data_IF_648654650158
#
_entry.id   IF_648654650158
#
_cell.length_a   1.000
_cell.length_b   1.000
_cell.length_c   1.000
_cell.angle_alpha   90.00
_cell.angle_beta   90.00
_cell.angle_gamma   90.00
#
_symmetry.space_group_name_H-M   'P 1'
#
loop_
_entity.id
_entity.type
_entity.pdbx_description
1 polymer ?
#
# COMPACT_ATOMS: atom_id res chain seq x y z
N UNK A 1 -11.82 20.60 -21.56
CA UNK A 1 -10.26 20.31 -22.04
C UNK A 1 -9.52 21.08 -21.95
N UNK A 2 -8.02 20.81 -21.73
CA UNK A 2 -7.06 21.28 -21.25
C UNK A 2 -7.27 21.82 -19.88
N UNK A 3 -6.12 21.30 -19.31
CA UNK A 3 -4.54 20.93 -19.81
C UNK A 3 -4.16 19.67 -18.89
N UNK A 4 -4.23 18.31 -19.61
CA UNK A 4 -3.07 17.28 -19.16
C UNK A 4 -1.98 18.43 -20.02
N UNK A 5 -0.79 18.86 -19.48
CA UNK A 5 0.52 19.40 -19.54
C UNK A 5 1.66 18.14 -19.07
N UNK A 6 1.77 17.68 -20.43
CA UNK A 6 2.71 16.29 -20.38
C UNK A 6 3.58 16.36 -19.40
N UNK A 7 4.10 15.29 -18.20
CA UNK A 7 4.84 15.35 -17.22
C UNK A 7 6.12 14.99 -17.80
N UNK A 8 5.58 13.71 -19.12
CA UNK A 8 6.61 13.24 -20.21
C UNK A 8 7.74 13.88 -20.66
N UNK A 9 7.90 15.57 -20.32
CA UNK A 9 9.15 16.32 -21.33
C UNK A 9 10.12 16.30 -20.10
N UNK A 10 9.87 16.66 -18.86
CA UNK A 10 10.89 16.37 -17.82
C UNK A 10 12.08 15.86 -18.12
N UNK A 11 13.31 16.06 -18.22
CA UNK A 11 14.72 15.20 -18.58
C UNK A 11 14.79 14.22 -17.18
N UNK A 12 14.58 14.67 -16.33
CA UNK A 12 14.66 13.82 -15.10
C UNK A 12 13.87 12.20 -15.53
N UNK A 13 12.50 12.66 -15.68
CA UNK A 13 11.64 11.01 -15.94
C UNK A 13 11.91 9.96 -17.50
N UNK A 14 12.97 11.11 -18.42
CA UNK A 14 13.61 10.13 -19.23
C UNK A 14 14.87 8.98 -18.92
N UNK A 15 15.66 9.11 -17.56
CA UNK A 15 16.18 8.25 -17.43
C UNK A 15 15.42 7.19 -16.67
N UNK A 16 14.04 7.48 -16.24
CA UNK A 16 13.24 6.36 -15.63
C UNK A 16 12.66 5.16 -16.55
N UNK A 17 12.61 6.13 -18.10
CA UNK A 17 11.87 4.80 -19.25
C UNK A 17 12.08 3.47 -18.71
N UNK A 18 12.96 3.15 -18.71
CA UNK A 18 13.44 1.45 -18.56
C UNK A 18 12.76 0.95 -17.12
N UNK A 19 12.41 1.69 -15.65
CA UNK A 19 12.13 1.34 -14.91
C UNK A 19 10.44 1.07 -15.21
N UNK A 20 9.78 2.33 -16.05
CA UNK A 20 8.39 2.18 -16.63
C UNK A 20 8.07 1.16 -17.50
N UNK A 21 9.00 1.09 -18.39
CA UNK A 21 8.94 -0.53 -19.39
C UNK A 21 8.89 -1.47 -18.45
N UNK A 22 9.52 -1.78 -17.67
CA UNK A 22 9.94 -3.33 -16.76
C UNK A 22 8.73 -3.15 -15.90
N UNK A 23 7.98 -2.03 -15.39
CA UNK A 23 6.16 -2.62 -14.51
C UNK A 23 5.45 -2.54 -15.51
N UNK A 24 5.36 -1.69 -16.72
CA UNK A 24 4.39 -2.11 -17.92
C UNK A 24 4.28 -3.49 -18.62
N UNK A 25 5.76 -4.19 -18.54
CA UNK A 25 6.23 -5.72 -18.98
C UNK A 25 5.71 -6.77 -17.89
N UNK A 26 5.35 -6.18 -16.70
CA UNK A 26 4.90 -7.43 -15.39
C UNK A 26 3.23 -6.99 -15.47
N UNK A 27 2.83 -5.64 -15.72
CA UNK A 27 1.34 -5.89 -15.32
C UNK A 27 0.65 -6.75 -16.24
N UNK A 28 -0.51 -7.40 -15.90
CA UNK A 28 -1.31 -8.46 -16.34
C UNK A 28 -2.41 -7.58 -16.78
N UNK A 29 -3.00 -9.00 -17.38
CA UNK A 29 -4.28 -8.02 -18.30
C UNK A 29 -5.39 -7.72 -17.50
N UNK A 30 -5.45 -7.94 -16.41
CA UNK A 30 -6.44 -7.69 -15.15
C UNK A 30 -6.17 -6.76 -14.20
N UNK A 31 -5.32 -6.19 -14.52
CA UNK A 31 -4.27 -5.05 -14.29
C UNK A 31 -3.37 -4.88 -12.94
N UNK A 32 -3.38 -6.50 -12.57
CA UNK A 32 -2.44 -6.81 -11.33
C UNK A 32 -0.97 -6.66 -11.57
N UNK A 33 -0.02 -6.15 -10.89
CA UNK A 33 1.51 -6.00 -11.04
C UNK A 33 1.93 -6.74 -10.09
N UNK A 34 2.32 -7.85 -10.14
CA UNK A 34 3.68 -8.81 -9.35
C UNK A 34 4.54 -8.30 -9.54
N UNK A 35 5.66 -8.70 -8.66
CA UNK A 35 6.93 -8.22 -8.36
C UNK A 35 7.61 -8.45 -9.48
N UNK A 36 7.32 -9.31 -10.23
CA UNK A 36 8.29 -9.94 -11.65
C UNK A 36 7.09 -11.00 -12.06
N UNK A 37 7.28 -11.52 -13.56
CA UNK A 37 6.74 -12.44 -14.33
C UNK A 37 6.45 -13.58 -13.51
N UNK A 38 4.94 -14.41 -12.71
CA UNK A 38 4.72 -15.31 -12.40
C UNK A 38 5.54 -15.23 -10.60
N UNK A 39 5.81 -13.79 -10.23
CA UNK A 39 6.06 -14.02 -8.91
C UNK A 39 5.55 -13.21 -7.98
N UNK A 40 5.20 -12.98 -6.52
CA UNK A 40 4.02 -12.96 -5.52
C UNK A 40 3.76 -11.68 -5.74
N UNK A 41 2.43 -11.31 -5.55
CA UNK A 41 1.72 -9.93 -5.36
C UNK A 41 1.54 -9.44 -3.99
N UNK A 42 1.21 -8.49 -3.53
CA UNK A 42 0.86 -7.47 -2.61
C UNK A 42 0.31 -6.01 -2.99
N UNK A 43 -0.58 -5.73 -2.08
CA UNK A 43 -1.11 -4.36 -2.42
C UNK A 43 0.11 -3.17 -2.13
N UNK A 44 1.25 -3.60 -1.53
CA UNK A 44 2.48 -2.41 -1.22
C UNK A 44 2.93 -2.18 -2.72
N UNK A 45 3.31 -3.07 -2.91
CA UNK A 45 4.48 -3.44 -4.44
C UNK A 45 3.55 -3.09 -5.72
N UNK A 46 2.43 -3.16 -5.67
CA UNK A 46 1.28 -3.27 -6.49
C UNK A 46 0.94 -1.52 -6.58
N UNK A 47 1.04 -0.93 -5.43
CA UNK A 47 0.01 0.77 -5.11
C UNK A 47 1.59 1.16 -5.29
N UNK A 48 2.91 1.18 -5.50
CA UNK A 48 3.73 1.68 -5.46
C UNK A 48 4.26 2.02 -7.16
N UNK A 49 3.83 1.04 -7.79
CA UNK A 49 3.85 0.44 -9.40
C UNK A 49 2.87 1.40 -10.41
N UNK A 50 1.56 1.58 -9.18
CA UNK A 50 0.78 2.36 -10.17
C UNK A 50 1.23 3.76 -10.19
N UNK A 51 1.39 4.12 -8.50
CA UNK A 51 2.17 5.80 -8.55
C UNK A 51 3.46 5.83 -9.46
N UNK A 52 4.13 4.90 -9.90
CA UNK A 52 5.68 4.96 -10.68
C UNK A 52 4.68 5.27 -12.23
N UNK A 53 4.04 4.17 -12.73
CA UNK A 53 3.43 4.37 -13.45
C UNK A 53 2.21 6.09 -14.21
N UNK A 54 1.72 6.65 -13.15
CA UNK A 54 0.77 7.46 -12.89
C UNK A 54 2.07 8.86 -13.35
N UNK A 55 3.64 8.62 -12.13
CA UNK A 55 4.06 9.59 -12.74
C UNK A 55 4.60 9.89 -14.01
N UNK A 56 5.08 8.89 -14.14
CA UNK A 56 5.65 8.33 -15.87
C UNK A 56 4.78 8.97 -17.02
N UNK A 57 3.14 9.04 -16.44
CA UNK A 57 1.85 9.29 -18.01
C UNK A 57 1.26 8.41 -18.06
N UNK A 58 1.40 7.22 -17.91
CA UNK A 58 0.92 5.88 -18.22
C UNK A 58 -0.23 5.44 -16.98
N UNK A 59 -1.37 6.67 -17.80
CA UNK A 59 -2.97 6.68 -17.22
C UNK A 59 -3.70 5.20 -16.96
N UNK A 60 -3.59 4.61 -17.89
CA UNK A 60 -4.27 3.45 -18.66
C UNK A 60 -3.69 2.44 -17.62
N UNK A 61 -2.51 2.39 -17.64
CA UNK A 61 -1.70 1.19 -16.96
C UNK A 61 -2.06 1.53 -15.17
N UNK A 62 -1.95 2.95 -14.83
CA UNK A 62 -2.42 3.11 -13.31
C UNK A 62 -3.41 3.14 -13.04
N UNK A 63 -4.53 3.63 -13.93
CA UNK A 63 -6.41 3.21 -13.40
C UNK A 63 -6.38 1.37 -13.75
N UNK A 64 -5.96 0.95 -14.32
CA UNK A 64 -6.32 -0.64 -14.38
C UNK A 64 -5.38 -1.48 -13.15
N UNK A 65 -4.22 -0.73 -12.68
CA UNK A 65 -4.17 -1.24 -11.34
C UNK A 65 -4.87 -0.77 -9.85
N UNK A 66 -5.19 0.15 -9.78
CA UNK A 66 -6.10 0.84 -9.00
C UNK A 66 -7.65 0.81 -8.94
N UNK A 67 -8.21 -0.29 -10.51
CA UNK A 67 -9.22 -0.94 -10.46
C UNK A 67 -9.25 -2.43 -9.96
N UNK A 68 -8.13 -3.20 -10.23
CA UNK A 68 -7.50 -4.19 -9.61
C UNK A 68 -7.99 -4.56 -8.32
N UNK A 69 -6.98 -3.58 -7.22
CA UNK A 69 -7.41 -3.53 -6.04
C UNK A 69 -8.70 -3.04 -5.78
N UNK A 70 -9.34 -2.49 -6.30
CA UNK A 70 -10.87 -2.19 -5.47
C UNK A 70 -11.61 -3.65 -6.19
N UNK A 71 -11.56 -4.39 -7.03
CA UNK A 71 -12.23 -5.37 -7.62
C UNK A 71 -11.71 -6.58 -6.86
N UNK A 72 -10.59 -6.26 -6.29
CA UNK A 72 -10.21 -7.73 -5.55
C UNK A 72 -10.00 -7.42 -4.25
N UNK A 73 -10.80 -6.72 -3.28
CA UNK A 73 -10.91 -5.95 -1.70
C UNK A 73 -11.34 -7.51 -1.37
N UNK A 74 -11.51 -7.89 -0.49
CA UNK A 74 -12.31 -8.71 0.44
C UNK A 74 -13.21 -8.12 1.23
N UNK A 75 -14.40 -8.78 1.72
CA UNK A 75 -15.38 -7.97 2.09
C UNK A 75 -14.93 -6.95 3.67
N UNK A 76 -13.91 -7.94 4.14
CA UNK A 76 -13.64 -7.04 5.32
C UNK A 76 -12.33 -5.85 5.27
N UNK A 77 -12.58 -5.60 3.83
CA UNK A 77 -11.12 -4.45 3.26
C UNK A 77 -9.92 -4.85 3.56
N UNK A 78 -9.46 -6.10 3.43
CA UNK A 78 -8.39 -6.41 3.33
C UNK A 78 -7.77 -6.99 2.16
N UNK A 79 -7.37 -7.43 1.74
CA UNK A 79 -6.57 -8.03 0.19
C UNK A 79 -5.39 -9.30 1.06
N UNK A 80 -5.21 -10.52 0.60
CA UNK A 80 -4.57 -11.40 0.47
C UNK A 80 -3.32 -11.02 -0.53
N UNK A 81 -1.67 -10.94 -0.01
CA UNK A 81 -1.06 -10.92 -0.58
C UNK A 81 0.01 -12.08 -0.49
N UNK A 82 1.26 -12.10 -1.23
CA UNK A 82 2.01 -13.02 -1.46
C UNK A 82 3.13 -11.93 -0.44
N UNK A 83 3.90 -12.77 0.78
CA UNK A 83 4.99 -11.96 1.47
C UNK A 83 6.16 -12.68 1.04
N UNK A 84 6.10 -12.55 -0.11
CA UNK A 84 7.83 -12.03 -0.91
C UNK A 84 8.87 -12.37 -0.24
N UNK A 85 9.41 -11.51 1.08
CA UNK A 85 10.01 -11.27 1.87
C UNK A 85 10.39 -12.46 2.50
N UNK A 86 9.45 -13.80 2.64
CA UNK A 86 9.64 -15.11 3.06
C UNK A 86 10.48 -15.98 1.76
N UNK A 87 10.23 -15.41 1.27
CA UNK A 87 10.80 -16.38 -0.54
C UNK A 87 12.28 -16.28 -0.26
N UNK A 88 13.07 -17.90 -0.64
CA UNK A 88 14.57 -17.89 -0.50
C UNK A 88 15.11 -17.41 -1.61
N UNK A 89 16.33 -17.14 -1.74
CA UNK A 89 17.09 -16.89 -2.65
C UNK A 89 17.96 -17.48 -3.40
N UNK A 90 17.54 -17.81 -4.96
CA UNK A 90 18.49 -19.30 -5.76
C UNK A 90 19.24 -18.28 -6.55
N UNK A 91 20.62 -18.32 -5.80
CA UNK A 91 21.86 -17.71 -5.96
C UNK A 91 21.73 -16.25 -5.47
N UNK A 92 22.72 -15.15 -5.79
CA UNK A 92 22.84 -14.14 -5.06
C UNK A 92 21.74 -12.99 -5.30
N UNK A 93 21.34 -13.35 -6.32
CA UNK A 93 20.81 -12.10 -7.13
C UNK A 93 19.06 -12.41 -7.97
N UNK A 94 18.52 -13.79 -7.42
CA UNK A 94 17.33 -13.81 -7.96
C UNK A 94 16.18 -14.65 -6.73
N UNK A 95 15.26 -14.53 -6.59
CA UNK A 95 14.26 -14.53 -5.39
C UNK A 95 13.94 -15.99 -6.19
N UNK A 96 13.88 -17.23 -5.34
CA UNK A 96 13.10 -18.71 -6.06
C UNK A 96 11.95 -18.34 -6.40
N UNK A 97 11.20 -19.08 -7.38
CA UNK A 97 10.03 -18.86 -8.49
C UNK A 97 9.42 -20.16 -7.43
N UNK A 98 8.88 -19.88 -6.31
CA UNK A 98 8.17 -20.74 -5.65
C UNK A 98 6.97 -20.21 -5.03
N UNK A 99 5.74 -20.32 -4.53
CA UNK A 99 4.52 -20.25 -4.14
C UNK A 99 5.00 -19.42 -2.52
N UNK A 100 4.95 -17.81 -2.80
CA UNK A 100 5.07 -17.36 -1.44
C UNK A 100 3.93 -17.74 -0.41
N UNK A 101 4.20 -17.36 1.26
CA UNK A 101 2.80 -17.57 1.82
C UNK A 101 2.30 -16.46 1.75
N UNK A 102 0.85 -16.48 2.00
CA UNK A 102 -0.05 -15.88 1.54
C UNK A 102 -0.96 -15.59 3.08
N UNK A 103 -1.16 -13.87 3.49
CA UNK A 103 -1.12 -13.44 4.39
C UNK A 103 -2.41 -12.12 3.88
N UNK A 104 -2.67 -11.34 5.24
CA UNK A 104 -3.02 -10.28 5.55
C UNK A 104 -2.10 -9.15 6.04
N UNK A 105 -1.11 -8.84 5.35
CA UNK A 105 -0.19 -7.70 5.90
C UNK A 105 -0.75 -6.05 6.25
N UNK A 106 -0.48 -5.32 7.36
CA UNK A 106 -1.58 -4.49 7.62
C UNK A 106 -0.97 -3.49 6.77
N UNK A 107 0.67 -3.36 6.80
CA UNK A 107 1.04 -2.23 5.94
C UNK A 107 0.97 -2.64 4.68
N UNK A 108 0.45 -3.33 4.37
CA UNK A 108 0.43 -3.48 2.91
C UNK A 108 -1.09 -3.43 2.23
N UNK A 109 -2.02 -3.74 3.39
CA UNK A 109 -3.27 -3.03 3.22
C UNK A 109 -3.42 -1.91 3.67
N UNK A 110 -2.55 -1.40 3.99
CA UNK A 110 -3.15 0.20 4.58
C UNK A 110 -2.87 1.07 3.11
N UNK A 111 -1.64 1.19 2.56
CA UNK A 111 -0.53 1.41 1.61
C UNK A 111 -1.62 1.66 0.00
N UNK A 112 -2.30 1.23 -0.66
CA UNK A 112 -3.10 1.46 -1.25
C UNK A 112 -3.81 3.43 -1.01
N UNK A 113 -4.37 3.79 0.59
CA UNK A 113 -4.14 5.11 0.89
C UNK A 113 -3.63 6.07 0.44
N UNK A 114 -2.19 5.87 -0.01
CA UNK A 114 -1.24 7.01 -0.15
C UNK A 114 -1.28 6.40 -2.01
N UNK A 115 -1.45 5.56 -2.71
CA UNK A 115 -1.60 5.55 -3.77
C UNK A 115 -2.74 6.20 -4.50
N UNK A 116 -4.01 6.36 -3.80
CA UNK A 116 -5.32 7.01 -4.02
C UNK A 116 -5.23 8.46 -3.81
N UNK A 117 -4.68 8.96 -2.52
CA UNK A 117 -4.44 10.15 -2.60
C UNK A 117 -2.91 11.09 -3.16
N UNK A 118 -1.91 10.13 -3.63
CA UNK A 118 -0.92 10.87 -4.43
C UNK A 118 -1.38 10.88 -6.24
N UNK A 119 -2.05 10.06 -6.31
CA UNK A 119 -2.98 9.86 -7.72
C UNK A 119 -3.88 11.50 -7.64
N UNK A 120 -4.61 11.50 -6.80
CA UNK A 120 -5.66 12.35 -6.68
C UNK A 120 -4.57 14.23 -6.21
N UNK A 121 -3.08 13.72 -5.65
CA UNK A 121 -2.36 15.04 -5.77
C UNK A 121 -1.84 15.44 -7.13
N UNK A 122 -1.67 14.53 -7.87
CA UNK A 122 -0.87 14.38 -9.51
C UNK A 122 -2.06 15.17 -9.93
N UNK A 123 -3.05 15.38 -10.20
CA UNK A 123 -4.10 15.18 -11.28
C UNK A 123 -5.63 15.95 -11.03
N UNK A 124 -5.62 16.36 -9.77
CA UNK A 124 -6.84 16.78 -9.25
C UNK A 124 -8.17 16.10 -8.99
N UNK A 125 -8.03 15.09 -9.99
CA UNK A 125 -9.20 14.05 -9.85
C UNK A 125 -10.43 13.83 -8.98
N UNK A 126 -11.39 14.55 -8.43
CA UNK A 126 -12.03 14.59 -7.44
C UNK A 126 -12.83 13.30 -7.32
N UNK A 127 -13.04 12.89 -8.90
CA UNK A 127 -14.34 11.74 -9.52
C UNK A 127 -13.87 10.49 -9.05
N UNK A 128 -12.34 10.46 -9.08
CA UNK A 128 -11.71 8.91 -9.27
C UNK A 128 -11.47 8.86 -7.27
N UNK A 129 -10.79 10.05 -7.18
CA UNK A 129 -10.77 10.12 -5.58
C UNK A 129 -11.99 9.36 -4.62
N UNK A 130 -13.23 10.13 -5.18
CA UNK A 130 -14.25 9.71 -4.72
C UNK A 130 -14.91 8.26 -5.09
N UNK A 131 -14.59 7.72 -6.01
CA UNK A 131 -14.81 6.12 -6.55
C UNK A 131 -13.89 5.15 -5.69
N UNK A 132 -12.68 5.32 -5.44
CA UNK A 132 -11.65 4.98 -4.73
C UNK A 132 -11.75 4.83 -3.10
N UNK A 133 -12.57 6.13 -2.64
CA UNK A 133 -12.56 6.01 -1.87
C UNK A 133 -13.23 5.01 -0.37
N UNK A 134 -14.17 4.29 -0.88
CA UNK A 134 -14.46 3.01 0.04
C UNK A 134 -13.88 2.02 -0.04
N UNK A 135 -13.07 2.13 -0.79
CA UNK A 135 -11.84 1.07 -1.03
C UNK A 135 -11.24 1.70 0.56
N UNK A 136 -10.48 2.54 0.35
CA UNK A 136 -9.39 3.28 1.12
C UNK A 136 -10.01 3.25 2.54
N UNK A 137 -11.34 3.38 2.41
CA UNK A 137 -12.23 3.33 4.03
C UNK A 137 -11.98 2.04 4.73
N UNK A 138 -12.51 1.00 3.98
CA UNK A 138 -12.47 -0.11 4.26
C UNK A 138 -10.92 -0.65 4.96
N UNK A 139 -9.89 -0.91 3.85
CA UNK A 139 -8.73 -0.79 4.13
C UNK A 139 -8.33 -0.58 5.35
N UNK A 140 -8.82 1.12 5.80
CA UNK A 140 -8.03 1.77 6.90
C UNK A 140 -8.81 1.07 8.44
N UNK A 141 -9.98 1.10 8.16
CA UNK A 141 -11.20 0.27 9.15
C UNK A 141 -10.62 -1.17 9.31
N UNK A 142 -10.18 -1.95 8.65
CA UNK A 142 -9.59 -3.00 8.72
C UNK A 142 -7.77 -3.45 9.81
N UNK A 143 -7.27 -2.47 9.06
CA UNK A 143 -6.05 -2.39 9.58
C UNK A 143 -5.66 -1.84 11.03
N UNK A 144 -7.04 -0.48 11.62
CA UNK A 144 -6.93 -0.22 12.89
C UNK A 144 -7.71 -1.04 13.78
N UNK A 145 -8.08 -2.43 13.51
CA UNK A 145 -8.51 -3.49 14.03
C UNK A 145 -7.99 -4.35 14.49
N UNK A 146 -6.37 -3.86 14.18
CA UNK A 146 -5.34 -4.76 14.50
C UNK A 146 -4.74 -3.93 15.25
N UNK A 147 -4.83 -2.92 15.72
CA UNK A 147 -4.66 -1.46 16.35
C UNK A 147 -4.37 -2.08 18.15
N UNK A 148 -3.01 -2.61 18.73
CA UNK A 148 -2.96 -3.01 20.27
C UNK A 148 -3.33 -1.65 20.70
N UNK A 149 -3.68 -2.06 22.62
CA UNK A 149 -3.95 -1.07 23.31
C UNK A 149 -2.65 0.12 23.22
N UNK A 150 -1.10 -0.04 23.58
CA UNK A 150 -0.34 0.66 23.45
C UNK A 150 -0.37 1.75 22.23
N UNK A 151 -0.86 0.86 20.76
CA UNK A 151 -0.72 2.22 20.18
C UNK A 151 -0.22 1.32 18.65
N UNK A 152 0.50 0.44 18.94
CA UNK A 152 1.31 -0.65 17.88
C UNK A 152 0.34 -1.42 17.15
N UNK A 153 0.59 -1.69 15.52
CA UNK A 153 -0.20 -2.41 14.64
C UNK A 153 0.62 -3.68 14.66
N UNK A 154 -0.21 -5.15 14.67
CA UNK A 154 0.59 -6.37 14.38
C UNK A 154 0.75 -5.80 13.01
N UNK A 155 1.83 -6.93 12.87
CA UNK A 155 2.16 -6.80 11.12
C UNK A 155 1.80 -7.68 10.12
N UNK A 156 0.54 -8.48 10.54
CA UNK A 156 -0.24 -9.05 10.23
C UNK A 156 -1.48 -9.86 10.68
N UNK A 157 -2.55 -9.96 10.12
CA UNK A 157 -3.95 -10.08 10.73
C UNK A 157 -3.61 -11.09 11.27
N UNK A 158 -3.46 -12.28 10.90
CA UNK A 158 -3.69 -13.79 11.31
C UNK A 158 -2.41 -14.34 12.77
N UNK A 159 -1.59 -13.06 13.13
CA UNK A 159 -0.65 -13.29 13.90
C UNK A 159 -1.43 -12.51 15.29
N UNK A 160 -2.10 -11.57 14.92
CA UNK A 160 -2.41 -10.66 16.52
C UNK A 160 -3.33 -11.67 17.12
N UNK A 161 -2.93 -11.32 18.31
CA UNK A 161 -3.39 -12.63 19.67
C UNK A 161 -2.25 -13.85 19.95
N UNK A 162 -2.23 -14.05 18.83
CA UNK A 162 -1.04 -15.44 18.84
C UNK A 162 0.81 -15.01 19.55
N UNK A 163 1.24 -16.48 19.58
CA UNK A 163 2.38 -16.43 19.95
C UNK A 163 3.58 -15.68 19.07
N UNK A 164 3.23 -15.73 17.80
CA UNK A 164 3.65 -15.01 16.98
C UNK A 164 3.72 -12.93 16.63
N UNK A 165 2.62 -12.69 17.62
CA UNK A 165 2.56 -11.31 17.32
C UNK A 165 3.25 -10.25 17.67
N UNK A 166 3.57 -9.70 16.50
CA UNK A 166 4.84 -8.65 16.66
C UNK A 166 4.21 -7.55 15.85
N UNK A 167 5.06 -6.00 16.11
CA UNK A 167 4.65 -4.96 15.75
C UNK A 167 5.96 -4.66 14.41
N UNK A 168 5.96 -4.29 13.59
CA UNK A 168 6.96 -4.06 12.56
C UNK A 168 7.33 -2.40 12.64
N UNK A 169 8.56 -1.98 12.97
CA UNK A 169 8.87 -0.76 13.26
C UNK A 169 8.99 0.00 11.89
N UNK A 170 8.97 -0.30 10.51
CA UNK A 170 8.97 0.37 9.22
C UNK A 170 7.55 0.07 8.22
N UNK A 171 7.13 -1.02 9.21
CA UNK A 171 5.65 -1.60 8.56
C UNK A 171 4.58 -0.06 9.58
N UNK A 172 4.57 -0.18 10.40
CA UNK A 172 3.93 0.84 11.30
C UNK A 172 4.49 1.91 11.17
N UNK A 173 5.50 2.42 10.52
CA UNK A 173 5.57 3.77 9.97
C UNK A 173 4.82 4.24 8.83
N UNK A 174 5.03 3.06 8.02
CA UNK A 174 4.29 3.06 6.61
C UNK A 174 2.82 3.32 6.80
N UNK A 175 2.15 2.65 7.86
CA UNK A 175 0.71 2.87 8.26
C UNK A 175 0.43 4.09 8.65
N UNK A 176 1.00 4.96 9.62
CA UNK A 176 1.58 6.09 10.20
C UNK A 176 1.16 6.74 8.78
N UNK A 177 1.96 7.29 7.66
CA UNK A 177 1.79 7.99 6.83
C UNK A 177 0.47 7.37 5.76
N UNK A 178 0.17 6.39 5.64
CA UNK A 178 -0.70 5.69 5.10
C UNK A 178 -2.48 6.04 5.44
N UNK A 179 -2.46 6.21 6.96
CA UNK A 179 -3.56 7.02 7.59
C UNK A 179 -3.77 8.35 7.63
N UNK A 180 -2.50 9.15 7.84
CA UNK A 180 -2.26 10.70 6.98
C UNK A 180 -2.99 10.90 5.45
N UNK A 181 -2.82 9.89 4.61
CA UNK A 181 -3.34 10.02 3.27
C UNK A 181 -5.31 9.89 3.33
N UNK A 182 -4.92 8.51 4.06
CA UNK A 182 -6.83 8.72 4.53
C UNK A 182 -7.69 9.66 4.91
N UNK A 183 -7.16 10.03 5.78
CA UNK A 183 -7.93 11.35 6.74
C UNK A 183 -7.72 12.34 5.81
N UNK A 184 -6.67 12.75 4.94
CA UNK A 184 -6.78 13.82 3.90
C UNK A 184 -7.50 13.58 2.73
N UNK A 185 -7.81 12.04 2.05
CA UNK A 185 -8.94 11.88 1.68
C UNK A 185 -10.15 12.08 2.23
N UNK A 186 -10.35 11.41 3.67
CA UNK A 186 -11.72 11.74 3.87
C UNK A 186 -11.90 13.17 4.72
N UNK A 187 -11.35 14.08 5.01
CA UNK A 187 -11.51 15.35 4.59
C UNK A 187 -12.04 15.86 3.18
N UNK A 188 -11.35 15.65 2.49
CA UNK A 188 -11.82 16.05 0.80
C UNK A 188 -13.12 15.06 0.67
N UNK A 189 -13.59 14.25 1.13
CA UNK A 189 -15.03 13.69 1.05
C UNK A 189 -16.01 14.12 2.41
N UNK A 190 -15.40 15.15 2.71
CA UNK A 190 -15.97 15.67 4.04
C UNK A 190 -16.84 14.63 5.28
N UNK A 191 -16.53 13.79 5.65
CA UNK A 191 -16.35 12.58 6.44
C UNK A 191 -15.37 12.44 7.30
N UNK A 192 -15.78 13.27 8.03
CA UNK A 192 -14.57 13.29 9.13
C UNK A 192 -14.75 12.09 10.72
N UNK A 193 -13.14 11.35 10.41
CA UNK A 193 -12.51 10.17 11.19
C UNK A 193 -12.18 10.79 12.23
N UNK A 194 -13.07 10.86 13.52
CA UNK A 194 -12.00 11.10 14.55
C UNK A 194 -11.19 10.13 15.23
N UNK A 195 -12.06 8.77 15.10
CA UNK A 195 -10.98 7.54 16.02
C UNK A 195 -9.86 7.71 15.19
N UNK A 196 -9.89 7.47 13.65
CA UNK A 196 -8.84 7.53 12.82
C UNK A 196 -7.81 8.45 13.15
N UNK A 197 -7.76 9.62 13.74
CA UNK A 197 -6.99 10.69 14.12
C UNK A 197 -6.29 10.10 15.75
N UNK A 198 -7.33 9.80 16.39
CA UNK A 198 -6.87 9.47 17.67
C UNK A 198 -5.92 8.19 17.51
N UNK A 199 -6.34 7.23 16.56
CA UNK A 199 -5.65 5.78 16.45
C UNK A 199 -4.03 6.27 15.85
N UNK A 200 -4.26 7.36 14.90
CA UNK A 200 -3.06 7.27 14.15
C UNK A 200 -1.67 8.36 15.36
N UNK A 201 -2.84 9.01 16.57
CA UNK A 201 -2.13 9.39 17.71
C UNK A 201 -1.19 8.96 18.30
N UNK A 202 -2.32 7.87 18.72
CA UNK A 202 -1.12 6.64 19.79
C UNK A 202 -0.35 5.89 18.41
N UNK A 203 -0.39 5.25 17.42
CA UNK A 203 0.90 5.26 16.91
C UNK A 203 2.03 5.96 16.73
N UNK A 204 1.90 7.45 16.79
CA UNK A 204 2.93 8.40 16.67
C UNK A 204 3.29 8.16 18.17
N UNK A 205 2.72 8.25 19.11
CA UNK A 205 3.35 8.06 20.39
C UNK A 205 4.02 6.22 20.41
N UNK A 206 3.29 5.20 20.29
CA UNK A 206 4.60 4.28 20.28
C UNK A 206 5.69 4.35 19.45
N UNK A 207 5.41 5.08 18.17
CA UNK A 207 6.56 4.76 17.16
C UNK A 207 8.24 6.03 18.27
N UNK A 208 7.01 6.92 18.86
CA UNK A 208 8.46 7.92 19.04
C UNK A 208 8.73 7.36 20.63
N UNK A 209 8.09 6.80 21.89
CA UNK A 209 8.09 6.72 22.90
C UNK A 209 8.03 5.50 23.16
N UNK A 210 7.89 4.16 22.50
CA UNK A 210 7.56 3.07 22.69
C UNK A 210 8.25 1.92 21.66
N UNK A 211 9.66 2.50 21.59
CA UNK A 211 10.89 1.14 20.60
C UNK A 211 10.40 -0.16 21.34
N UNK A 212 10.37 -0.51 22.01
CA UNK A 212 10.14 -2.11 22.95
C UNK A 212 9.21 -2.28 22.59
N UNK A 213 7.97 -1.99 22.06
CA UNK A 213 7.08 -2.80 20.92
C UNK A 213 7.15 -3.11 19.69
N UNK A 214 7.98 -2.53 19.12
CA UNK A 214 8.49 -2.82 17.83
C UNK A 214 10.00 -3.95 17.78
N UNK A 215 9.27 -5.00 17.04
CA UNK A 215 10.61 -5.73 16.20
C UNK A 215 11.26 -6.72 17.74
N UNK A 216 9.91 -7.22 18.17
CA UNK A 216 9.96 -7.45 19.96
C UNK A 216 10.57 -9.43 19.79
N UNK A 217 10.45 -9.90 18.64
CA UNK A 217 11.02 -11.09 18.83
C UNK A 217 12.48 -11.23 18.22
N UNK A 218 12.81 -10.25 17.60
CA UNK A 218 14.58 -9.70 16.93
C UNK A 218 14.68 -10.94 16.18
N UNK A 219 13.93 -11.56 15.08
CA UNK A 219 13.55 -12.01 14.02
C UNK A 219 13.13 -10.96 12.93
N UNK A 220 14.33 -10.65 12.29
CA UNK A 220 13.70 -10.30 10.98
C UNK A 220 13.61 -10.95 9.45
#
# INVERSE_FOLDING_TARGET
MTAGTALSAAPALSALRGACTSILGVQLSDGSIPWFDGGPWDAWNHAESVMALAVMGEADAARAGLDFLQETQEADGSWFGGYGNALPMDGPMRIARVAAPVLKDTNFIAYPAVAVWHGFRLTGDQAEARRRWPMVRAAINFVLAQQHPDGDISWCAEALGTEIDDAVLAGNASIYASLGCALHLADLMGEPHDAWRLARGRLRRAVLCAPERFDRSGQD
#
